data_IF_107125088148
#
_entry.id   IF_107125088148
#
_cell.length_a   1.000
_cell.length_b   1.000
_cell.length_c   1.000
_cell.angle_alpha   90.00
_cell.angle_beta   90.00
_cell.angle_gamma   90.00
#
_symmetry.space_group_name_H-M   'P 1'
#
loop_
_entity.id
_entity.type
_entity.pdbx_description
1 polymer ?
#
# COMPACT_ATOMS: atom_id res chain seq x y z
N UNK A 1 38.04 10.07 28.62
CA UNK A 1 39.62 11.47 28.23
C UNK A 1 40.14 10.24 27.44
N UNK A 2 40.50 11.30 25.89
CA UNK A 2 39.84 12.78 25.44
C UNK A 2 39.55 12.33 24.03
N UNK A 3 38.37 12.74 23.50
CA UNK A 3 38.64 14.37 22.90
C UNK A 3 38.94 14.12 21.19
N UNK A 4 38.38 14.05 20.53
CA UNK A 4 37.17 15.33 19.56
C UNK A 4 38.35 15.97 19.00
N UNK A 5 38.19 17.23 18.17
CA UNK A 5 38.73 17.99 17.24
C UNK A 5 39.75 17.53 15.77
N UNK A 6 39.08 18.75 15.06
CA UNK A 6 39.86 18.58 13.53
C UNK A 6 38.95 18.01 12.62
N UNK A 7 37.83 18.21 11.53
CA UNK A 7 38.19 19.04 11.15
C UNK A 7 37.07 20.05 10.47
N UNK A 8 37.06 21.40 11.40
CA UNK A 8 36.51 22.73 11.02
C UNK A 8 37.73 23.48 10.75
N UNK A 9 37.59 23.60 9.43
CA UNK A 9 38.36 24.79 8.69
C UNK A 9 38.78 24.60 7.35
N UNK A 10 38.33 24.90 6.34
CA UNK A 10 37.92 25.02 4.89
C UNK A 10 36.69 25.61 4.13
N UNK A 11 36.89 26.65 4.86
CA UNK A 11 35.58 27.87 4.53
C UNK A 11 36.61 29.25 3.44
N UNK A 12 35.42 29.63 2.85
CA UNK A 12 36.19 30.84 2.19
C UNK A 12 37.16 30.71 0.76
N UNK A 13 36.44 30.48 -0.27
CA UNK A 13 36.14 31.10 -1.41
C UNK A 13 35.58 30.00 -2.77
N UNK A 14 34.54 30.21 -3.37
CA UNK A 14 33.77 30.31 -4.75
C UNK A 14 32.57 30.90 -3.76
N UNK A 15 32.67 32.32 -3.94
CA UNK A 15 31.26 32.65 -4.04
C UNK A 15 32.42 33.78 -5.19
N UNK A 16 31.10 33.77 -6.51
CA UNK A 16 31.04 34.54 -7.46
C UNK A 16 30.69 33.86 -9.18
N UNK A 17 30.04 34.22 -9.61
CA UNK A 17 29.47 34.41 -11.07
C UNK A 17 29.10 32.80 -11.76
N UNK A 18 27.90 32.40 -11.65
CA UNK A 18 26.90 31.82 -12.74
C UNK A 18 26.03 33.03 -12.99
N UNK A 19 25.90 33.81 -14.01
CA UNK A 19 25.16 34.68 -14.82
C UNK A 19 24.12 34.11 -14.74
N UNK A 20 22.37 35.32 -14.66
CA UNK A 20 21.92 35.52 -15.54
C UNK A 20 21.68 35.18 -16.56
N UNK A 21 21.58 34.14 -17.27
CA UNK A 21 20.91 33.89 -18.89
C UNK A 21 20.26 32.67 -18.75
N UNK A 22 18.53 32.86 -18.60
CA UNK A 22 17.89 33.24 -19.59
C UNK A 22 17.46 32.03 -20.64
N UNK A 23 16.89 31.35 -19.99
CA UNK A 23 15.95 29.93 -21.31
C UNK A 23 14.75 29.92 -19.98
N UNK A 24 13.94 30.81 -19.61
CA UNK A 24 12.89 30.26 -18.88
C UNK A 24 12.06 29.90 -19.62
N UNK A 25 12.40 28.45 -19.79
CA UNK A 25 11.14 27.72 -20.57
C UNK A 25 10.12 27.89 -19.35
N UNK A 26 9.19 28.72 -19.19
CA UNK A 26 8.32 28.06 -18.76
C UNK A 26 7.28 26.87 -19.31
N UNK A 27 7.97 26.08 -18.69
CA UNK A 27 7.00 24.60 -18.63
C UNK A 27 6.29 25.36 -17.52
N UNK A 28 4.80 26.22 -17.66
CA UNK A 28 3.64 26.02 -16.93
C UNK A 28 3.24 24.19 -17.11
N UNK A 29 3.76 23.68 -16.56
CA UNK A 29 3.44 22.18 -15.96
C UNK A 29 1.57 22.61 -16.29
N UNK A 30 1.16 22.38 -17.07
CA UNK A 30 -0.36 22.69 -16.96
C UNK A 30 -0.70 21.83 -15.59
N UNK A 31 -1.60 22.74 -14.62
CA UNK A 31 -2.03 22.04 -13.55
C UNK A 31 -3.24 21.44 -13.59
N UNK A 32 -3.40 20.60 -15.07
CA UNK A 32 -4.43 19.56 -15.69
C UNK A 32 -4.15 18.32 -14.89
N UNK A 33 -5.49 17.85 -14.31
CA UNK A 33 -5.42 16.59 -13.44
C UNK A 33 -4.57 15.41 -14.24
N UNK A 34 -3.78 14.35 -13.87
CA UNK A 34 -3.09 13.52 -14.84
C UNK A 34 -4.39 13.22 -15.82
N UNK A 35 -5.71 12.45 -15.28
CA UNK A 35 -6.55 12.00 -16.01
C UNK A 35 -7.40 12.76 -17.32
N UNK A 36 -6.74 14.34 -17.24
CA UNK A 36 -6.57 15.29 -18.19
C UNK A 36 -5.92 15.70 -18.89
N UNK A 37 -4.58 14.68 -19.16
CA UNK A 37 -3.04 15.06 -19.98
C UNK A 37 -3.36 13.86 -21.39
N UNK A 38 -2.76 14.50 -22.21
CA UNK A 38 -2.79 13.52 -23.38
C UNK A 38 -1.73 12.33 -23.38
N UNK A 39 -0.71 12.33 -22.54
CA UNK A 39 -0.44 11.69 -22.39
C UNK A 39 -0.51 10.12 -21.50
N UNK A 40 -1.86 10.30 -20.90
CA UNK A 40 -1.79 9.06 -20.15
C UNK A 40 -4.03 9.17 -19.63
N UNK A 41 -4.18 7.42 -19.74
CA UNK A 41 -5.52 7.67 -20.20
C UNK A 41 -6.20 8.25 -19.13
N UNK A 42 -7.74 8.50 -19.41
CA UNK A 42 -8.72 9.05 -18.52
C UNK A 42 -9.01 8.12 -17.87
N UNK A 43 -8.40 7.66 -16.46
CA UNK A 43 -8.82 6.80 -15.37
C UNK A 43 -10.63 7.31 -14.70
N UNK A 44 -10.66 8.35 -14.79
CA UNK A 44 -12.09 8.92 -14.15
C UNK A 44 -13.01 8.82 -15.09
N UNK A 45 -14.16 7.43 -15.08
CA UNK A 45 -15.09 7.77 -15.56
C UNK A 45 -16.89 7.85 -14.94
N UNK A 46 -17.39 8.09 -15.68
CA UNK A 46 -18.81 7.99 -15.04
C UNK A 46 -19.28 6.93 -14.20
N UNK A 47 -18.94 5.43 -14.77
CA UNK A 47 -18.97 3.94 -13.98
C UNK A 47 -17.77 3.52 -13.68
N UNK A 48 -18.09 2.62 -12.56
CA UNK A 48 -16.32 1.78 -12.60
C UNK A 48 -16.55 0.58 -13.88
N UNK A 49 -17.45 0.30 -13.93
CA UNK A 49 -17.45 -0.51 -15.63
C UNK A 49 -16.56 -0.61 -16.54
N UNK A 50 -16.82 1.36 -16.93
CA UNK A 50 -16.55 1.85 -18.17
C UNK A 50 -14.95 2.03 -17.72
N UNK A 51 -14.64 2.19 -16.48
CA UNK A 51 -13.60 2.51 -15.93
C UNK A 51 -12.48 1.33 -16.22
N UNK A 52 -13.07 0.38 -15.96
CA UNK A 52 -12.82 -1.10 -16.17
C UNK A 52 -12.29 -1.43 -17.52
N UNK A 53 -13.00 -0.97 -18.61
CA UNK A 53 -13.10 -1.18 -19.84
C UNK A 53 -11.54 -0.05 -20.28
N UNK A 54 -11.71 1.23 -19.74
CA UNK A 54 -10.63 2.03 -20.20
C UNK A 54 -9.65 1.57 -19.60
N UNK A 55 -9.12 1.19 -18.53
CA UNK A 55 -7.75 0.95 -17.97
C UNK A 55 -7.27 -0.36 -18.54
N UNK A 56 -8.45 -1.46 -19.18
CA UNK A 56 -7.97 -2.32 -19.84
C UNK A 56 -7.48 -2.77 -21.12
N UNK A 57 -7.57 -1.10 -22.06
CA UNK A 57 -7.62 -0.88 -22.83
C UNK A 57 -6.38 -0.38 -23.09
N UNK A 58 -5.53 0.18 -22.06
CA UNK A 58 -4.46 1.22 -21.78
C UNK A 58 -3.55 0.01 -21.34
N UNK A 59 -3.64 -0.97 -20.06
CA UNK A 59 -2.82 -1.91 -19.60
C UNK A 59 -2.38 -2.80 -20.93
N UNK A 60 -3.12 -3.16 -21.98
CA UNK A 60 -3.26 -3.88 -22.88
C UNK A 60 -1.96 -3.91 -23.56
N UNK A 61 -1.62 -2.43 -24.00
CA UNK A 61 -0.93 -1.45 -24.85
C UNK A 61 0.65 -1.04 -24.27
N UNK A 62 0.40 -0.66 -22.86
CA UNK A 62 1.45 0.02 -22.03
C UNK A 62 2.12 -0.91 -21.04
N UNK A 63 1.41 -2.22 -20.67
CA UNK A 63 2.14 -3.03 -19.61
C UNK A 63 3.55 -3.57 -20.36
N UNK A 64 4.56 -3.42 -19.31
CA UNK A 64 5.79 -4.54 -19.72
C UNK A 64 4.89 -6.31 -19.04
N UNK A 65 4.80 -6.78 -19.70
CA UNK A 65 4.04 -8.33 -19.37
C UNK A 65 5.82 -8.96 -18.98
N UNK A 66 6.06 -9.81 -18.08
CA UNK A 66 7.45 -10.24 -17.92
C UNK A 66 7.11 -11.98 -17.41
N UNK A 67 5.77 -12.47 -18.13
CA UNK A 67 5.66 -13.78 -18.25
C UNK A 67 5.29 -14.04 -19.23
N UNK A 68 5.13 -15.72 -19.85
CA UNK A 68 4.37 -15.81 -20.70
C UNK A 68 3.01 -15.72 -20.51
N UNK A 69 2.26 -15.58 -19.19
CA UNK A 69 1.34 -15.95 -19.35
C UNK A 69 0.89 -14.65 -19.17
N UNK A 70 0.61 -13.32 -20.56
CA UNK A 70 -0.31 -12.20 -19.96
C UNK A 70 -1.06 -12.21 -19.94
N UNK A 71 -2.21 -12.82 -19.80
CA UNK A 71 -3.61 -12.76 -19.51
C UNK A 71 -3.82 -13.03 -17.96
N UNK A 72 -2.97 -13.81 -17.35
CA UNK A 72 -2.84 -13.69 -15.86
C UNK A 72 -2.53 -12.81 -14.96
N UNK A 73 -1.29 -12.34 -16.00
CA UNK A 73 -0.26 -10.89 -15.32
C UNK A 73 -1.58 -9.66 -15.77
N UNK A 74 -2.03 -9.87 -16.69
CA UNK A 74 -3.24 -8.82 -17.11
C UNK A 74 -4.22 -8.77 -15.88
N UNK A 75 -4.74 -9.94 -15.68
CA UNK A 75 -6.27 -9.80 -14.30
C UNK A 75 -5.91 -9.81 -13.14
N UNK A 76 -4.37 -9.96 -12.97
CA UNK A 76 -3.92 -9.32 -11.57
C UNK A 76 -3.37 -8.19 -11.59
N UNK A 77 -3.59 -7.38 -12.56
CA UNK A 77 -3.31 -5.81 -12.78
C UNK A 77 -4.36 -4.57 -13.32
N UNK A 78 -5.40 -5.72 -13.47
CA UNK A 78 -6.92 -4.72 -13.79
C UNK A 78 -7.59 -4.35 -12.55
N UNK A 79 -8.11 -3.16 -12.37
CA UNK A 79 -9.48 -2.99 -11.80
C UNK A 79 -10.36 -3.99 -11.67
N UNK A 80 -11.18 -4.54 -10.71
CA UNK A 80 -12.35 -5.34 -11.12
C UNK A 80 -13.53 -4.90 -10.23
N UNK A 81 -14.47 -5.64 -10.43
CA UNK A 81 -15.82 -5.79 -9.63
C UNK A 81 -16.37 -6.93 -8.82
N UNK A 82 -16.78 -7.67 -8.02
CA UNK A 82 -17.09 -8.71 -7.46
C UNK A 82 -18.31 -8.80 -7.11
N UNK A 83 -19.32 -10.00 -6.86
CA UNK A 83 -20.68 -9.58 -6.18
C UNK A 83 -21.62 -8.93 -6.75
N UNK A 84 -22.48 -8.83 -7.04
CA UNK A 84 -24.19 -8.72 -7.76
C UNK A 84 -24.68 -7.12 -7.54
N UNK A 85 -24.12 -5.65 -8.14
CA UNK A 85 -24.40 -4.94 -7.80
C UNK A 85 -26.13 -4.24 -7.59
N UNK A 86 -26.85 -5.36 -8.55
CA UNK A 86 -28.65 -4.96 -8.40
C UNK A 86 -28.71 -5.64 -6.92
N UNK A 87 -28.59 -6.92 -6.21
CA UNK A 87 -28.86 -7.80 -5.51
C UNK A 87 -28.22 -7.25 -4.15
N UNK A 88 -26.83 -6.62 -3.98
CA UNK A 88 -25.96 -6.56 -2.82
C UNK A 88 -26.79 -5.11 -2.27
N UNK A 89 -27.05 -4.93 -0.92
CA UNK A 89 -27.21 -3.89 -0.73
C UNK A 89 -25.80 -2.57 0.76
N UNK A 90 -24.65 -3.61 0.52
CA UNK A 90 -23.64 -3.00 0.92
C UNK A 90 -23.01 -3.29 -0.18
N UNK A 91 -21.63 -1.82 -0.35
CA UNK A 91 -20.34 -1.85 -1.22
C UNK A 91 -19.06 -1.44 -0.57
N UNK A 92 -18.41 -2.33 -1.05
CA UNK A 92 -17.00 -1.97 -0.71
C UNK A 92 -15.75 -1.66 -1.79
N UNK A 93 -15.27 -0.41 -1.29
CA UNK A 93 -13.98 0.31 -2.08
C UNK A 93 -12.60 -0.04 -2.14
N UNK A 94 -12.07 -1.00 -2.73
CA UNK A 94 -11.04 -1.27 -2.06
C UNK A 94 -9.69 -0.89 -3.15
N UNK A 95 -8.70 -0.12 -2.15
CA UNK A 95 -7.75 0.66 -2.22
C UNK A 95 -6.01 0.18 -1.80
N UNK A 96 -4.67 -0.17 -3.11
CA UNK A 96 -4.08 -0.87 -2.52
C UNK A 96 -2.99 -0.22 -2.57
N UNK A 97 -1.80 -0.73 -1.93
CA UNK A 97 -0.61 0.31 -1.92
C UNK A 97 0.39 0.80 -2.81
N UNK A 98 1.51 1.37 -2.53
CA UNK A 98 2.46 1.86 -3.35
C UNK A 98 3.02 1.10 -4.03
N UNK A 99 3.12 0.74 -5.71
CA UNK A 99 4.03 -0.32 -6.10
C UNK A 99 2.91 -1.52 -6.13
N UNK A 100 2.35 -1.83 -5.65
CA UNK A 100 1.37 -2.74 -5.68
C UNK A 100 0.00 -2.82 -6.85
N UNK A 101 -0.48 -3.93 -7.06
CA UNK A 101 -1.89 -4.01 -7.98
C UNK A 101 -2.90 -4.33 -7.11
N UNK A 102 -3.86 -4.14 -7.74
CA UNK A 102 -5.78 -4.75 -7.81
C UNK A 102 -5.55 -6.04 -7.17
N UNK A 103 -4.54 -7.28 -7.05
CA UNK A 103 -4.08 -7.96 -6.61
C UNK A 103 -4.11 -8.04 -5.48
N UNK A 104 -3.63 -7.27 -4.41
CA UNK A 104 -3.24 -7.40 -3.32
C UNK A 104 -4.75 -7.82 -2.34
N UNK A 105 -5.91 -7.10 -3.41
CA UNK A 105 -7.06 -7.65 -2.50
C UNK A 105 -7.83 -8.95 -3.11
N UNK A 106 -7.17 -10.06 -3.63
CA UNK A 106 -7.57 -11.45 -4.70
C UNK A 106 -8.35 -11.65 -3.36
N UNK A 107 -8.07 -12.14 -2.49
CA UNK A 107 -8.41 -12.49 -1.30
C UNK A 107 -9.52 -12.13 -0.25
N UNK A 108 -9.25 -10.86 0.11
CA UNK A 108 -10.10 -10.06 0.68
C UNK A 108 -11.07 -10.00 -0.04
N UNK A 109 -11.42 -9.42 -1.35
CA UNK A 109 -11.96 -9.04 -2.31
C UNK A 109 -13.47 -10.38 -2.22
N UNK A 110 -13.07 -11.75 -2.29
CA UNK A 110 -13.97 -13.15 -2.27
C UNK A 110 -14.27 -12.49 -1.20
N UNK A 111 -13.49 -12.98 0.47
CA UNK A 111 -13.82 -12.90 1.41
C UNK A 111 -15.35 -11.71 1.63
N UNK A 112 -15.01 -10.17 1.49
CA UNK A 112 -16.11 -9.76 1.28
C UNK A 112 -17.33 -9.71 0.59
N UNK A 113 -17.22 -10.42 -0.52
CA UNK A 113 -18.34 -10.98 -1.44
C UNK A 113 -18.89 -11.84 -0.91
N UNK A 114 -18.62 -12.43 -0.33
CA UNK A 114 -19.25 -14.19 0.72
C UNK A 114 -20.06 -13.39 2.00
N UNK A 115 -19.42 -12.23 2.44
CA UNK A 115 -20.37 -11.50 3.51
C UNK A 115 -21.22 -10.49 2.81
N UNK A 116 -21.29 -10.31 1.42
CA UNK A 116 -22.69 -10.04 0.35
C UNK A 116 -22.45 -8.57 0.02
N UNK A 117 -21.50 -8.07 0.30
CA UNK A 117 -20.51 -6.59 -0.54
C UNK A 117 -20.61 -6.65 -1.86
N UNK A 118 -20.81 -5.63 -2.57
CA UNK A 118 -20.80 -5.51 -3.66
C UNK A 118 -18.95 -4.86 -3.72
N UNK A 119 -17.93 -5.70 -4.62
CA UNK A 119 -16.85 -5.17 -4.34
C UNK A 119 -16.17 -4.36 -5.46
N UNK A 120 -15.60 -3.45 -5.30
CA UNK A 120 -14.93 -2.40 -6.16
C UNK A 120 -13.01 -2.53 -5.51
N UNK A 121 -12.21 -2.96 -6.96
CA UNK A 121 -10.74 -2.99 -6.17
C UNK A 121 -10.72 -1.97 -7.44
N UNK A 122 -9.78 -0.38 -6.46
CA UNK A 122 -8.80 -0.01 -8.29
C UNK A 122 -7.73 0.06 -8.28
N UNK A 123 -7.24 0.40 -9.41
CA UNK A 123 -5.82 0.57 -9.83
C UNK A 123 -5.31 2.39 -9.84
N UNK A 124 -4.62 2.32 -8.47
CA UNK A 124 -4.04 3.78 -9.02
C UNK A 124 -3.03 4.52 -10.06
N UNK A 125 -3.48 4.93 -10.67
CA UNK A 125 -2.61 5.76 -11.77
C UNK A 125 -1.39 5.30 -11.69
N UNK A 126 -0.20 5.52 -12.28
CA UNK A 126 0.95 5.02 -12.35
C UNK A 126 0.99 3.63 -12.12
N UNK A 127 0.81 2.49 -11.64
CA UNK A 127 0.64 0.95 -11.08
C UNK A 127 0.04 0.21 -12.54
N UNK A 128 0.05 -0.96 -12.30
CA UNK A 128 0.02 -2.21 -12.99
C UNK A 128 0.19 -2.11 -14.61
N UNK A 129 0.95 -1.12 -14.61
CA UNK A 129 1.50 -0.89 -16.39
C UNK A 129 3.13 -1.26 -15.98
N UNK A 130 3.66 -0.28 -16.01
CA UNK A 130 5.82 -0.19 -15.60
C UNK A 130 5.57 0.49 -14.50
N UNK A 131 7.32 -0.16 -14.12
CA UNK A 131 7.11 0.87 -12.87
C UNK A 131 7.84 2.47 -13.36
N UNK A 132 8.15 2.74 -14.20
CA UNK A 132 8.67 4.14 -14.84
C UNK A 132 7.28 4.97 -15.29
N UNK A 133 5.90 4.08 -15.05
CA UNK A 133 4.85 5.23 -15.17
C UNK A 133 4.50 5.75 -13.75
N UNK A 134 5.18 5.35 -12.86
CA UNK A 134 4.89 6.05 -10.89
C UNK A 134 5.89 7.37 -10.69
N UNK A 135 6.16 7.55 -12.11
CA UNK A 135 6.97 9.00 -12.54
C UNK A 135 5.47 9.92 -12.68
N UNK A 136 4.63 9.56 -13.44
CA UNK A 136 3.64 10.10 -13.57
C UNK A 136 2.60 11.04 -12.78
N UNK A 137 1.64 10.19 -11.49
CA UNK A 137 1.08 10.77 -10.44
C UNK A 137 1.53 11.34 -9.07
N UNK A 138 0.77 12.30 -9.44
CA UNK A 138 0.75 13.03 -7.96
C UNK A 138 -0.02 12.22 -6.53
N UNK A 139 -0.17 12.42 -5.34
CA UNK A 139 -0.48 12.30 -4.27
C UNK A 139 -2.18 12.57 -4.68
N UNK A 140 -2.59 14.06 -5.20
CA UNK A 140 -4.04 14.51 -5.83
C UNK A 140 -4.59 13.44 -6.38
N UNK A 141 -3.39 13.13 -7.46
CA UNK A 141 -3.94 12.61 -8.49
C UNK A 141 -4.63 10.60 -8.02
N UNK A 142 -3.68 10.38 -7.13
CA UNK A 142 -4.44 9.24 -6.29
C UNK A 142 -5.98 9.69 -5.22
N UNK A 143 -5.61 10.72 -4.72
CA UNK A 143 -6.96 11.06 -3.72
C UNK A 143 -8.26 11.16 -4.68
N UNK A 144 -8.18 11.86 -5.79
CA UNK A 144 -8.99 12.18 -6.90
C UNK A 144 -10.01 10.94 -7.64
N UNK A 145 -8.90 9.38 -7.60
CA UNK A 145 -9.99 8.56 -8.07
C UNK A 145 -10.39 7.65 -7.25
N UNK A 146 -9.62 8.23 -5.89
CA UNK A 146 -10.61 7.61 -4.41
C UNK A 146 -11.88 8.24 -3.95
N UNK A 147 -11.66 9.13 -4.56
CA UNK A 147 -12.96 10.27 -4.43
C UNK A 147 -13.86 9.71 -5.58
N UNK A 148 -13.25 10.13 -6.31
CA UNK A 148 -14.59 9.77 -7.47
C UNK A 148 -15.57 8.63 -6.90
N UNK A 149 -14.67 7.28 -6.95
CA UNK A 149 -14.98 5.82 -7.21
C UNK A 149 -15.96 5.95 -6.05
N UNK A 150 -15.60 6.15 -4.62
CA UNK A 150 -16.25 5.95 -3.49
C UNK A 150 -17.65 6.86 -3.48
N UNK A 151 -17.31 8.46 -4.36
CA UNK A 151 -19.02 8.57 -4.32
C UNK A 151 -20.26 8.28 -5.23
N UNK A 152 -19.53 7.42 -6.43
CA UNK A 152 -20.32 6.74 -7.30
C UNK A 152 -20.66 5.26 -6.53
N UNK A 153 -19.65 4.95 -5.44
CA UNK A 153 -19.96 3.47 -4.78
C UNK A 153 -21.54 4.33 -3.56
N UNK A 154 -21.28 5.77 -3.21
CA UNK A 154 -22.39 5.75 -2.24
C UNK A 154 -23.61 6.77 -2.97
N UNK A 155 -23.69 6.32 -4.30
CA UNK A 155 -25.04 6.98 -4.80
C UNK A 155 -25.95 5.79 -5.36
N UNK A 156 -24.91 4.24 -4.99
CA UNK A 156 -25.47 3.85 -5.26
C UNK A 156 -26.41 2.51 -4.42
N UNK A 157 -25.51 2.70 -3.41
CA UNK A 157 -25.62 1.87 -1.85
C UNK A 157 -25.51 2.64 -0.48
N UNK A 158 -26.62 2.29 -0.09
CA UNK A 158 -26.70 2.82 1.29
C UNK A 158 -25.30 2.44 2.66
N UNK A 159 -24.94 1.40 2.30
CA UNK A 159 -23.54 1.25 3.60
C UNK A 159 -22.49 0.84 2.26
N UNK A 160 -21.91 1.61 2.56
CA UNK A 160 -20.06 1.98 1.87
C UNK A 160 -19.09 1.94 2.42
N UNK A 161 -18.35 1.10 2.64
CA UNK A 161 -17.17 0.83 3.40
C UNK A 161 -16.24 1.04 2.17
N UNK A 162 -15.06 1.57 2.80
CA UNK A 162 -13.44 1.86 2.38
C UNK A 162 -12.88 0.87 2.82
N UNK A 163 -11.86 0.16 1.96
CA UNK A 163 -10.71 -0.43 2.33
C UNK A 163 -9.34 -0.38 1.69
N UNK A 164 -8.32 0.04 2.79
CA UNK A 164 -7.17 0.46 2.22
C UNK A 164 -5.79 -0.22 2.42
N UNK A 165 -5.03 -0.77 1.84
CA UNK A 165 -3.34 -0.99 2.20
C UNK A 165 -2.54 -0.46 2.21
N UNK A 166 -1.75 0.10 2.87
CA UNK A 166 -0.30 0.99 2.88
C UNK A 166 -0.53 2.21 2.47
N UNK A 167 -0.31 2.70 1.39
CA UNK A 167 -0.22 3.79 1.03
C UNK A 167 -2.21 4.27 0.52
N UNK A 168 -2.61 3.29 0.34
CA UNK A 168 -4.26 3.27 -0.07
C UNK A 168 -5.21 2.96 1.38
N UNK A 169 -4.38 3.04 2.53
CA UNK A 169 -5.25 3.14 3.87
C UNK A 169 -5.16 4.47 3.85
N UNK A 170 -4.36 5.28 3.70
CA UNK A 170 -3.81 6.93 3.39
C UNK A 170 -5.14 7.69 2.93
N UNK A 171 -5.19 6.97 1.55
CA UNK A 171 -6.59 7.74 0.45
C UNK A 171 -7.95 7.56 1.22
N UNK A 172 -7.95 6.30 2.02
CA UNK A 172 -9.08 5.86 1.50
C UNK A 172 -9.95 6.64 3.57
N UNK A 173 -8.54 6.76 4.43
CA UNK A 173 -8.53 8.01 5.63
C UNK A 173 -8.80 9.33 5.68
N UNK A 174 -8.14 9.66 4.32
CA UNK A 174 -8.15 10.86 4.48
C UNK A 174 -9.87 11.60 3.53
N UNK A 175 -10.11 10.31 2.60
CA UNK A 175 -11.42 10.68 2.36
C UNK A 175 -12.69 10.61 3.25
N UNK A 176 -12.35 9.75 4.03
CA UNK A 176 -13.36 9.30 5.40
C UNK A 176 -13.21 10.73 6.32
N UNK A 177 -12.07 11.46 6.11
CA UNK A 177 -12.13 12.69 7.33
C UNK A 177 -12.47 14.11 6.42
N UNK A 178 -12.17 14.32 4.88
CA UNK A 178 -12.76 15.19 3.98
C UNK A 178 -13.93 15.08 3.47
N UNK A 179 -14.30 14.24 2.62
CA UNK A 179 -15.74 13.84 1.85
C UNK A 179 -16.33 13.53 3.16
N UNK A 180 -16.10 12.53 4.15
CA UNK A 180 -17.64 11.60 4.91
C UNK A 180 -18.10 10.91 4.20
N UNK A 181 -19.51 10.20 4.33
CA UNK A 181 -20.60 9.52 3.21
C UNK A 181 -19.80 8.30 3.81
N UNK A 182 -19.67 7.69 4.20
CA UNK A 182 -18.93 6.11 4.21
C UNK A 182 -19.77 5.85 5.77
N UNK A 183 -19.69 4.35 5.90
CA UNK A 183 -20.35 4.04 6.87
C UNK A 183 -18.89 3.14 7.64
N UNK A 184 -18.14 3.06 7.28
CA UNK A 184 -16.67 2.21 8.01
C UNK A 184 -15.27 2.14 7.10
N UNK A 185 -14.37 1.88 7.93
CA UNK A 185 -13.48 1.67 6.77
C UNK A 185 -12.28 0.28 7.68
N UNK A 186 -11.97 -0.31 6.34
CA UNK A 186 -11.24 -1.31 6.37
C UNK A 186 -9.04 -1.59 6.39
N UNK A 187 -8.52 -1.25 7.32
CA UNK A 187 -7.53 -1.09 6.57
C UNK A 187 -6.19 -1.56 7.24
N UNK A 188 -5.32 -1.87 6.19
CA UNK A 188 -4.54 -2.98 6.59
C UNK A 188 -2.74 -2.62 6.63
N UNK A 189 -2.08 -2.75 7.59
CA UNK A 189 -1.04 -2.14 7.15
C UNK A 189 -1.11 -0.47 6.89
N UNK A 190 -1.54 0.26 7.60
CA UNK A 190 -1.81 1.54 7.31
C UNK A 190 -0.79 2.66 7.26
N UNK A 191 -0.37 3.45 5.93
CA UNK A 191 0.88 4.32 5.84
C UNK A 191 0.75 5.32 6.34
N UNK A 192 0.15 5.56 7.46
CA UNK A 192 0.02 6.96 8.24
C UNK A 192 1.22 7.04 8.51
N UNK A 193 2.43 6.96 8.80
CA UNK A 193 3.61 6.62 9.70
C UNK A 193 5.01 5.91 9.22
N UNK A 194 5.46 6.29 8.38
CA UNK A 194 7.02 5.23 8.65
C UNK A 194 7.50 5.25 9.89
N UNK A 195 8.99 4.44 10.08
CA UNK A 195 10.02 4.56 10.88
C UNK A 195 10.89 5.48 10.77
N UNK A 196 10.95 6.19 9.60
CA UNK A 196 12.06 6.99 9.40
C UNK A 196 11.25 8.75 8.99
N UNK A 197 10.21 8.86 9.72
CA UNK A 197 9.51 10.26 9.57
C UNK A 197 10.38 11.67 8.63
N UNK A 198 11.31 11.59 9.55
CA UNK A 198 12.27 12.86 9.55
C UNK A 198 13.13 12.76 7.86
N UNK A 199 13.10 11.69 7.26
CA UNK A 199 13.81 11.08 6.06
C UNK A 199 12.62 11.36 5.00
N UNK A 200 11.36 11.27 5.78
CA UNK A 200 10.44 11.31 4.50
C UNK A 200 10.04 12.62 3.97
N UNK A 201 10.21 13.71 4.95
CA UNK A 201 10.52 15.32 4.88
C UNK A 201 11.36 15.60 3.32
N UNK A 202 12.87 14.75 3.25
CA UNK A 202 14.05 14.99 2.28
C UNK A 202 13.59 14.73 0.93
N UNK A 203 12.93 13.90 1.13
CA UNK A 203 12.49 12.82 -0.42
C UNK A 203 12.22 13.93 -1.31
N UNK A 204 11.42 14.68 -1.00
CA UNK A 204 10.97 15.94 -2.12
C UNK A 204 12.57 16.19 -2.87
N UNK A 205 13.79 16.41 -1.93
CA UNK A 205 14.84 17.58 -2.72
C UNK A 205 15.63 16.48 -3.20
N UNK A 206 15.61 15.10 -3.09
CA UNK A 206 16.55 14.16 -3.70
C UNK A 206 15.56 13.80 -4.95
N UNK A 207 14.75 14.28 -5.25
CA UNK A 207 13.97 14.01 -6.59
C UNK A 207 14.43 15.02 -7.76
N UNK A 208 15.18 16.07 -7.39
CA UNK A 208 15.70 16.82 -8.64
C UNK A 208 17.30 16.23 -8.79
N UNK A 209 17.56 15.34 -8.30
CA UNK A 209 19.36 14.65 -8.63
C UNK A 209 19.22 13.50 -8.91
N UNK A 210 17.91 12.33 -8.34
CA UNK A 210 17.52 11.00 -8.40
C UNK A 210 16.74 10.00 -8.66
N UNK A 211 16.19 9.75 -9.67
CA UNK A 211 14.81 8.83 -10.41
C UNK A 211 14.49 7.49 -9.14
N UNK A 212 14.73 7.04 -8.78
CA UNK A 212 15.01 6.50 -7.54
C UNK A 212 15.51 4.66 -7.85
N UNK A 213 14.93 3.80 -7.09
CA UNK A 213 15.64 2.18 -6.87
C UNK A 213 15.24 1.59 -8.22
N UNK A 214 15.92 1.13 -9.30
CA UNK A 214 15.29 -0.02 -10.78
C UNK A 214 16.07 -1.28 -9.99
N UNK A 215 15.13 -2.07 -10.24
CA UNK A 215 15.47 -3.38 -10.30
C UNK A 215 15.06 -3.94 -11.36
N UNK A 216 15.35 -5.87 -11.27
CA UNK A 216 14.58 -6.91 -12.29
C UNK A 216 13.23 -6.75 -11.60
N UNK A 217 12.06 -6.89 -12.92
CA UNK A 217 11.18 -7.19 -12.35
C UNK A 217 10.74 -8.31 -12.38
N UNK A 218 10.15 -9.02 -11.05
CA UNK A 218 10.04 -10.90 -11.53
C UNK A 218 9.12 -10.93 -10.40
N UNK A 219 7.90 -10.36 -10.22
CA UNK A 219 6.50 -10.03 -9.62
C UNK A 219 5.87 -9.52 -10.55
N UNK A 220 4.75 -10.65 -11.10
CA UNK A 220 3.30 -10.28 -11.95
C UNK A 220 2.41 -9.21 -10.97
N UNK A 221 2.70 -8.77 -9.67
CA UNK A 221 1.46 -8.22 -9.05
C UNK A 221 1.79 -7.09 -8.77
N UNK A 222 2.97 -7.04 -8.80
CA UNK A 222 3.89 -5.61 -7.89
C UNK A 222 5.47 -5.44 -8.51
N UNK A 223 5.63 -4.18 -8.25
CA UNK A 223 6.95 -3.22 -8.95
C UNK A 223 8.06 -4.11 -7.64
N UNK A 224 9.36 -4.54 -8.18
CA UNK A 224 10.82 -4.27 -7.07
C UNK A 224 11.24 -3.55 -7.27
N UNK A 225 11.46 -2.38 -8.90
CA UNK A 225 11.47 -0.91 -8.73
C UNK A 225 10.53 0.10 -8.06
N UNK A 226 11.29 0.94 -7.23
CA UNK A 226 10.87 2.01 -6.35
C UNK A 226 11.10 3.33 -6.89
N UNK A 227 10.40 3.60 -7.85
CA UNK A 227 10.24 5.22 -8.50
C UNK A 227 10.24 6.07 -7.51
N UNK A 228 11.08 7.61 -7.49
CA UNK A 228 10.99 8.32 -6.58
C UNK A 228 9.49 9.31 -6.32
N UNK A 229 9.35 9.74 -7.50
CA UNK A 229 8.15 10.35 -7.33
C UNK A 229 6.88 9.77 -6.90
N UNK A 230 6.80 8.46 -7.01
CA UNK A 230 5.58 6.96 -6.21
C UNK A 230 6.02 7.43 -4.88
N UNK A 231 7.28 7.27 -4.21
CA UNK A 231 7.64 7.37 -2.59
C UNK A 231 7.10 9.17 -2.32
N UNK A 232 7.27 9.85 -3.02
CA UNK A 232 7.08 11.52 -3.08
C UNK A 232 5.52 11.42 -2.48
N UNK A 233 4.84 10.96 -3.27
CA UNK A 233 3.28 11.13 -3.52
C UNK A 233 2.48 10.18 -2.24
N UNK A 234 3.38 8.79 -1.71
CA UNK A 234 3.30 8.40 -0.50
C UNK A 234 3.61 9.29 0.67
N UNK A 235 4.40 9.92 0.76
CA UNK A 235 5.11 10.81 1.59
C UNK A 235 3.92 11.89 2.03
N UNK A 236 3.26 12.55 0.80
CA UNK A 236 2.44 13.16 0.99
C UNK A 236 1.29 13.49 1.26
N UNK A 237 0.77 11.88 1.08
CA UNK A 237 -0.45 11.39 1.84
C UNK A 237 -0.23 11.11 3.21
N UNK A 238 0.71 10.19 3.29
CA UNK A 238 1.12 9.98 4.71
C UNK A 238 1.42 11.11 5.81
N UNK A 239 1.46 12.30 5.41
CA UNK A 239 1.67 13.78 6.27
C UNK A 239 0.46 14.12 6.40
N UNK A 240 -0.20 14.31 5.12
CA UNK A 240 -1.50 14.53 4.88
C UNK A 240 -2.91 14.18 6.03
N UNK A 241 -2.44 12.13 5.97
CA UNK A 241 -3.25 11.85 7.29
C UNK A 241 -3.40 12.32 8.53
N UNK A 242 -2.03 12.22 8.99
CA UNK A 242 -1.10 12.85 10.12
C UNK A 242 -1.92 14.23 10.67
N UNK A 243 -1.98 15.13 9.67
CA UNK A 243 -2.37 16.55 9.54
C UNK A 243 -3.37 16.53 10.42
N UNK A 244 -4.47 15.88 9.46
CA UNK A 244 -6.02 15.72 9.41
C UNK A 244 -5.91 15.49 10.74
N UNK A 245 -5.71 13.93 11.25
CA UNK A 245 -5.94 13.51 12.60
C UNK A 245 -5.28 14.59 13.74
N UNK A 246 -4.36 15.54 13.63
CA UNK A 246 -4.95 16.68 14.73
C UNK A 246 -5.51 16.82 15.68
N UNK A 247 -6.49 17.12 14.62
CA UNK A 247 -7.80 17.89 15.13
C UNK A 247 -8.98 17.19 14.58
N UNK A 248 -8.75 15.99 13.54
CA UNK A 248 -10.14 15.49 13.62
C UNK A 248 -10.01 13.87 13.71
N UNK A 249 -11.29 13.20 14.32
CA UNK A 249 -11.60 12.15 14.77
C UNK A 249 -12.09 11.62 13.82
N UNK A 250 -12.21 9.97 13.37
CA UNK A 250 -13.01 8.73 12.92
C UNK A 250 -14.05 8.33 14.07
N UNK A 251 -14.88 8.71 13.43
CA UNK A 251 -16.48 8.42 14.38
C UNK A 251 -17.25 7.00 13.91
N UNK A 252 -16.58 6.70 12.56
CA UNK A 252 -17.21 5.04 12.27
C UNK A 252 -16.56 4.01 12.21
N UNK A 253 -17.47 3.25 12.63
CA UNK A 253 -16.26 1.96 12.21
C UNK A 253 -15.11 1.66 11.99
N UNK A 254 -13.84 0.90 12.53
CA UNK A 254 -12.56 0.58 11.75
C UNK A 254 -12.31 -0.45 12.32
N UNK A 255 -11.70 -1.21 11.28
CA UNK A 255 -11.29 -2.14 11.60
C UNK A 255 -9.64 -1.89 11.07
N UNK A 256 -8.36 -2.16 11.54
CA UNK A 256 -7.03 -2.46 11.32
C UNK A 256 -6.52 -3.44 11.51
N UNK A 257 -5.83 -3.81 10.85
CA UNK A 257 -5.37 -5.35 10.98
C UNK A 257 -3.46 -4.58 10.69
N UNK A 258 -2.28 -5.17 11.40
CA UNK A 258 -1.47 -4.78 11.24
C UNK A 258 -0.48 -5.44 12.07
N UNK A 259 0.88 -5.76 11.40
CA UNK A 259 1.97 -6.40 12.19
C UNK A 259 3.13 -5.74 12.95
N UNK A 260 3.28 -5.96 13.72
CA UNK A 260 4.59 -5.60 14.93
C UNK A 260 5.77 -5.59 14.16
N UNK A 261 6.23 -6.29 13.85
CA UNK A 261 7.24 -6.26 12.80
C UNK A 261 7.41 -5.57 11.77
N UNK A 262 6.34 -5.26 11.37
CA UNK A 262 6.10 -4.36 9.90
C UNK A 262 7.73 -3.37 10.03
N UNK A 263 8.10 -3.73 8.31
CA UNK A 263 9.62 -2.91 8.20
C UNK A 263 9.31 -1.71 7.71
N UNK A 264 8.20 -1.33 7.30
CA UNK A 264 7.58 -0.22 6.19
C UNK A 264 7.17 1.11 7.49
N UNK A 265 6.24 0.65 7.63
CA UNK A 265 5.58 1.55 8.70
C UNK A 265 5.90 1.65 9.87
N UNK A 266 5.28 2.07 11.56
CA UNK A 266 5.40 2.37 12.48
C UNK A 266 4.57 1.88 12.92
N UNK A 267 4.36 0.43 13.87
CA UNK A 267 2.96 -0.07 13.99
C UNK A 267 2.72 0.35 15.58
N UNK A 268 3.52 0.99 16.23
CA UNK A 268 3.10 1.48 17.62
C UNK A 268 2.39 2.96 17.59
N UNK A 269 3.21 3.79 16.53
CA UNK A 269 2.65 5.13 16.28
C UNK A 269 1.76 5.20 15.46
N UNK A 270 1.14 3.93 14.94
CA UNK A 270 -0.40 3.58 14.61
C UNK A 270 -1.43 3.23 15.41
N UNK A 271 -0.68 2.30 16.53
CA UNK A 271 -1.45 2.16 17.85
C UNK A 271 -2.10 3.20 18.45
N UNK A 272 -1.20 4.36 18.79
CA UNK A 272 -1.06 5.29 19.53
C UNK A 272 -2.17 6.48 18.44
N UNK A 273 -2.18 6.34 17.07
CA UNK A 273 -3.16 7.43 16.49
C UNK A 273 -4.47 6.42 16.61
N UNK A 274 -4.37 4.99 16.29
CA UNK A 274 -5.76 4.19 16.48
C UNK A 274 -6.45 4.75 17.91
N UNK A 275 -5.83 4.18 19.10
CA UNK A 275 -6.48 4.38 20.08
C UNK A 275 -6.45 6.16 20.99
N UNK A 276 -6.12 6.78 20.05
CA UNK A 276 -6.16 8.64 20.23
C UNK A 276 -7.13 9.38 19.36
N UNK A 277 -7.96 8.79 18.05
CA UNK A 277 -8.71 9.43 17.14
C UNK A 277 -9.62 8.51 16.49
N UNK A 278 -9.77 7.19 16.84
CA UNK A 278 -10.64 6.42 16.36
C UNK A 278 -11.48 5.98 17.43
N UNK A 279 -12.54 6.71 17.47
CA UNK A 279 -13.70 7.05 18.63
C UNK A 279 -14.73 5.71 18.98
N UNK A 280 -15.38 5.25 17.31
CA UNK A 280 -16.15 4.12 17.44
C UNK A 280 -16.10 3.37 18.36
N UNK A 281 -17.08 2.63 19.13
CA UNK A 281 -16.79 1.96 20.33
C UNK A 281 -16.97 0.37 19.17
N UNK A 282 -17.05 0.58 17.97
CA UNK A 282 -17.04 -1.19 17.09
C UNK A 282 -15.47 -1.07 16.35
N UNK A 283 -14.98 -0.05 16.39
CA UNK A 283 -13.80 0.12 16.37
C UNK A 283 -12.48 -1.46 17.10
N UNK A 284 -11.71 -1.67 16.06
CA UNK A 284 -11.09 -3.41 16.52
C UNK A 284 -9.86 -3.47 15.51
N UNK A 285 -8.71 -3.61 16.22
CA UNK A 285 -7.66 -3.99 15.90
C UNK A 285 -7.14 -5.11 16.08
N UNK A 286 -6.85 -5.38 14.92
CA UNK A 286 -5.74 -6.99 15.28
C UNK A 286 -4.31 -6.83 15.12
N UNK A 287 -3.48 -7.34 16.04
CA UNK A 287 -2.23 -6.93 16.20
C UNK A 287 -1.58 -8.19 16.02
N UNK A 288 -1.07 -8.20 14.56
CA UNK A 288 -0.07 -9.36 14.99
C UNK A 288 1.46 -9.34 15.56
N UNK A 289 1.62 -9.99 16.11
CA UNK A 289 2.81 -9.85 17.04
C UNK A 289 2.66 -10.00 18.50
N UNK A 290 4.10 -9.74 19.28
CA UNK A 290 4.05 -10.67 20.61
C UNK A 290 3.92 -9.22 21.90
N UNK A 291 3.53 -8.11 21.21
CA UNK A 291 3.27 -7.06 22.48
C UNK A 291 1.56 -7.38 22.97
N UNK A 292 1.44 -7.72 24.24
CA UNK A 292 0.12 -7.77 24.60
C UNK A 292 -0.54 -6.10 24.58
N UNK A 293 -1.79 -5.68 24.96
CA UNK A 293 -2.63 -4.60 25.14
C UNK A 293 -3.43 -4.57 26.47
N UNK A 294 -3.91 -4.51 26.93
CA UNK A 294 -5.03 -3.92 27.94
C UNK A 294 -5.76 -3.12 27.21
N UNK A 295 -6.63 -3.48 26.35
CA UNK A 295 -7.68 -2.37 25.62
C UNK A 295 -8.02 -3.51 25.08
N UNK A 296 -9.83 -3.59 25.26
CA UNK A 296 -10.80 -4.15 24.54
C UNK A 296 -11.11 -4.05 22.99
N UNK A 297 -10.99 -3.14 22.77
CA UNK A 297 -10.75 -3.07 20.98
C UNK A 297 -9.35 -3.58 20.14
N UNK A 298 -8.29 -4.53 21.18
CA UNK A 298 -7.14 -4.69 19.96
C UNK A 298 -7.12 -6.09 20.38
N UNK A 299 -6.73 -7.22 19.71
CA UNK A 299 -6.58 -8.25 19.72
C UNK A 299 -4.95 -8.63 19.23
N UNK A 300 -4.03 -9.42 20.44
CA UNK A 300 -2.89 -9.50 19.84
C UNK A 300 -3.20 -10.98 19.37
N UNK A 301 -2.07 -11.00 18.42
CA UNK A 301 -2.14 -12.51 17.67
C UNK A 301 -0.55 -12.68 17.64
N UNK A 302 -0.13 -13.96 18.32
CA UNK A 302 1.11 -14.01 18.07
C UNK A 302 1.71 -14.47 16.52
N UNK A 303 2.96 -14.03 16.18
CA UNK A 303 3.57 -14.27 15.09
C UNK A 303 4.65 -15.50 14.63
N UNK A 304 5.25 -15.76 16.01
CA UNK A 304 6.39 -16.51 16.22
C UNK A 304 5.30 -18.40 16.27
N UNK A 305 5.54 -18.85 14.83
CA UNK A 305 4.44 -20.04 14.79
C UNK A 305 5.74 -20.81 13.72
N UNK A 306 6.10 -21.41 14.55
CA UNK A 306 7.54 -22.67 14.42
C UNK A 306 6.83 -24.10 13.28
N UNK A 307 5.40 -24.00 14.08
CA UNK A 307 4.53 -25.01 12.85
C UNK A 307 4.74 -24.91 11.44
N UNK A 308 4.15 -23.25 11.34
CA UNK A 308 4.38 -22.69 9.74
C UNK A 308 5.60 -21.98 9.58
N UNK A 309 6.50 -22.18 10.47
CA UNK A 309 8.07 -21.48 9.92
C UNK A 309 8.19 -19.72 9.92
N UNK A 310 7.14 -19.56 10.63
CA UNK A 310 6.93 -17.97 10.88
C UNK A 310 7.81 -17.47 11.67
N UNK A 311 8.95 -17.04 11.66
CA UNK A 311 9.61 -15.67 13.01
C UNK A 311 8.55 -14.53 13.21
N UNK A 312 7.84 -14.02 12.46
CA UNK A 312 7.43 -12.16 12.37
C UNK A 312 6.11 -12.31 11.15
N UNK A 313 5.45 -11.23 11.74
CA UNK A 313 4.94 -10.81 10.85
C UNK A 313 5.45 -9.78 9.77
N UNK A 314 5.24 -9.28 8.60
CA UNK A 314 5.57 -8.25 7.78
C UNK A 314 4.36 -7.38 7.33
N UNK A 315 4.80 -6.31 6.61
CA UNK A 315 3.80 -5.72 5.81
C UNK A 315 2.61 -5.73 4.96
N UNK A 316 3.10 -7.44 4.20
CA UNK A 316 2.25 -7.79 3.41
C UNK A 316 0.96 -9.03 4.49
N UNK A 317 1.88 -9.42 5.67
CA UNK A 317 1.12 -10.62 5.79
C UNK A 317 -0.61 -10.09 6.52
N UNK A 318 -0.71 -9.68 6.43
CA UNK A 318 -2.47 -8.84 6.64
C UNK A 318 -3.52 -9.69 5.63
N UNK A 319 -2.88 -9.34 3.99
CA UNK A 319 -3.70 -9.34 3.17
C UNK A 319 -4.07 -10.63 2.34
N UNK A 320 -3.45 -11.61 2.57
CA UNK A 320 -3.70 -13.11 1.73
C UNK A 320 -3.43 -14.27 2.33
N UNK A 321 -4.63 -15.08 1.58
CA UNK A 321 -4.79 -16.31 2.68
C UNK A 321 -3.96 -17.19 2.31
N UNK A 322 -3.99 -18.28 3.38
CA UNK A 322 -2.45 -19.06 3.11
C UNK A 322 -3.00 -20.43 1.80
N UNK A 323 -3.98 -20.64 1.11
CA UNK A 323 -4.51 -21.03 0.26
C UNK A 323 -4.31 -20.02 -1.24
N UNK A 324 -3.77 -18.52 -0.94
CA UNK A 324 -3.69 -18.16 -2.31
C UNK A 324 -2.75 -18.38 -3.67
N UNK A 325 -3.20 -18.72 -4.14
CA UNK A 325 -2.32 -19.51 -5.69
C UNK A 325 -0.85 -18.70 -5.73
N UNK A 326 -1.11 -17.35 -5.44
CA UNK A 326 0.59 -16.47 -5.62
C UNK A 326 1.12 -16.34 -5.03
N UNK A 327 0.67 -16.19 -3.99
CA UNK A 327 1.24 -15.71 -2.57
C UNK A 327 0.90 -16.40 -1.61
N UNK A 328 0.60 -17.49 -1.28
CA UNK A 328 0.08 -18.17 -0.25
C UNK A 328 1.26 -19.01 0.10
N UNK A 329 1.08 -20.11 1.39
CA UNK A 329 1.59 -20.83 1.73
C UNK A 329 2.96 -21.58 0.57
N UNK A 330 2.40 -22.39 0.15
CA UNK A 330 2.51 -23.08 -1.77
C UNK A 330 2.08 -22.16 -2.68
N UNK A 331 2.34 -21.18 -2.92
CA UNK A 331 2.39 -19.55 -4.18
C UNK A 331 3.39 -19.89 -4.99
N UNK A 332 2.89 -19.65 -6.34
CA UNK A 332 3.95 -19.77 -6.87
C UNK A 332 5.05 -18.88 -6.68
N UNK A 333 4.89 -17.09 -6.47
CA UNK A 333 6.00 -16.38 -6.06
C UNK A 333 6.31 -16.45 -4.83
N UNK A 334 8.08 -16.49 -4.41
CA UNK A 334 7.98 -16.32 -3.01
C UNK A 334 9.02 -15.54 -3.43
N UNK A 335 9.13 -14.33 -1.79
CA UNK A 335 9.84 -13.13 -1.85
C UNK A 335 11.19 -13.41 -0.90
N UNK A 336 12.07 -14.41 -1.74
CA UNK A 336 13.28 -14.49 -1.17
C UNK A 336 14.31 -13.75 -0.66
N UNK A 337 14.32 -12.39 -1.46
CA UNK A 337 15.55 -11.30 -1.56
C UNK A 337 15.04 -10.46 -0.46
N UNK A 338 14.53 -11.51 1.23
CA UNK A 338 14.52 -11.23 2.10
C UNK A 338 15.80 -11.24 3.36
N UNK A 339 16.33 -12.30 2.93
CA UNK A 339 17.52 -12.96 3.25
C UNK A 339 18.40 -12.11 2.55
N UNK A 340 19.20 -11.40 3.29
CA UNK A 340 20.70 -10.26 2.48
C UNK A 340 21.71 -11.13 2.19
N UNK A 341 22.27 -12.31 2.52
CA UNK A 341 22.71 -13.07 2.11
C UNK A 341 22.59 -13.79 0.38
N UNK A 342 23.60 -13.38 -0.33
CA UNK A 342 23.42 -14.34 -1.61
C UNK A 342 23.18 -15.97 -2.13
N UNK A 343 23.85 -16.17 -1.01
CA UNK A 343 23.32 -17.72 -0.76
C UNK A 343 22.44 -18.12 -0.17
N UNK A 344 21.90 -17.76 0.79
CA UNK A 344 20.35 -17.64 1.65
C UNK A 344 19.06 -17.35 0.81
N UNK A 345 19.59 -16.41 -0.41
CA UNK A 345 18.42 -16.18 -1.71
C UNK A 345 18.21 -17.24 -2.32
N UNK A 346 18.85 -17.81 -2.88
CA UNK A 346 19.51 -18.56 -4.07
C UNK A 346 18.69 -20.33 -2.99
N UNK A 347 18.98 -20.30 -1.81
CA UNK A 347 18.87 -21.45 -0.91
C UNK A 347 17.29 -21.30 -0.82
N UNK A 348 16.57 -20.16 -0.73
CA UNK A 348 15.14 -19.69 -1.04
C UNK A 348 14.30 -20.11 -1.98
N UNK A 349 15.24 -19.71 -2.76
CA UNK A 349 14.51 -19.86 -4.39
C UNK A 349 14.56 -21.50 -4.82
N UNK A 350 15.37 -22.40 -3.96
CA UNK A 350 15.65 -23.47 -4.09
C UNK A 350 14.21 -24.08 -3.14
N UNK A 351 14.13 -23.63 -2.49
CA UNK A 351 12.79 -24.15 -1.14
C UNK A 351 13.67 -24.28 -0.01
N UNK A 352 14.72 -24.59 -0.16
CA UNK A 352 15.57 -25.42 1.24
C UNK A 352 15.43 -24.77 2.17
N UNK A 353 14.71 -25.56 3.30
CA UNK A 353 14.59 -25.15 4.61
C UNK A 353 13.72 -23.78 5.29
N UNK A 354 12.73 -23.17 4.09
CA UNK A 354 12.37 -21.71 4.27
C UNK A 354 11.72 -21.29 5.50
N UNK A 355 11.76 -20.49 6.18
CA UNK A 355 11.23 -19.72 6.91
C UNK A 355 10.42 -18.20 6.53
N UNK A 356 9.73 -18.01 7.20
CA UNK A 356 9.05 -16.36 6.98
C UNK A 356 9.11 -15.22 8.09
N UNK A 357 9.19 -14.26 7.58
CA UNK A 357 9.32 -12.89 8.25
C UNK A 357 8.90 -11.88 7.50
N UNK A 358 9.34 -10.46 8.85
CA UNK A 358 9.22 -9.39 8.30
C UNK A 358 10.71 -8.77 6.94
N UNK A 359 10.60 -7.95 6.67
CA UNK A 359 11.65 -7.28 5.58
C UNK A 359 13.00 -7.19 6.39
N UNK A 360 14.39 -7.46 5.85
CA UNK A 360 15.54 -7.39 6.69
C UNK A 360 15.62 -7.81 8.53
N UNK A 361 14.84 -8.83 8.77
CA UNK A 361 14.77 -9.92 9.65
C UNK A 361 15.80 -11.11 9.46
N UNK A 362 16.46 -11.19 10.20
CA UNK A 362 17.66 -12.10 10.79
C UNK A 362 17.44 -13.15 11.60
N UNK A 363 17.96 -14.25 11.65
CA UNK A 363 17.72 -15.47 12.54
C UNK A 363 18.55 -16.67 12.56
N UNK A 364 19.51 -16.45 13.48
CA UNK A 364 20.37 -17.32 13.60
C UNK A 364 20.08 -19.12 13.07
N UNK A 365 20.77 -19.75 11.77
CA UNK A 365 20.58 -21.18 11.34
C UNK A 365 19.06 -21.10 10.39
N UNK A 366 18.19 -19.91 10.55
CA UNK A 366 17.20 -19.81 9.35
C UNK A 366 17.47 -19.24 8.29
N UNK A 367 16.80 -19.23 7.31
CA UNK A 367 16.40 -18.32 5.73
C UNK A 367 15.38 -18.38 5.51
N UNK A 368 15.14 -16.30 5.43
CA UNK A 368 13.71 -16.32 4.92
C UNK A 368 13.49 -15.68 3.86
N UNK A 369 12.32 -15.89 3.62
CA UNK A 369 11.09 -15.53 2.59
C UNK A 369 10.62 -14.11 3.49
N UNK A 370 9.60 -13.56 3.06
CA UNK A 370 9.05 -12.14 3.31
C UNK A 370 7.76 -13.08 3.48
N UNK A 371 7.14 -13.15 4.71
CA UNK A 371 5.91 -13.72 4.86
C UNK A 371 4.94 -12.56 4.26
N UNK A 372 4.08 -13.36 3.00
CA UNK A 372 3.25 -13.12 2.29
C UNK A 372 1.38 -13.27 2.86
N UNK A 373 1.59 -13.99 3.70
CA UNK A 373 0.17 -14.58 3.79
C UNK A 373 -0.43 -14.16 5.26
N UNK A 374 -1.63 -14.97 5.45
CA UNK A 374 -1.98 -14.81 6.88
C UNK A 374 -2.31 -15.79 7.63
N UNK A 375 -1.53 -16.07 8.72
CA UNK A 375 -1.84 -17.43 9.53
C UNK A 375 -3.01 -17.49 10.13
N UNK A 376 -3.45 -15.91 10.18
CA UNK A 376 -5.16 -16.05 11.14
C UNK A 376 -6.04 -15.75 10.19
N UNK A 377 -5.84 -15.41 8.64
CA UNK A 377 -6.87 -15.04 7.89
C UNK A 377 -8.56 -15.39 8.34
N UNK A 378 -8.59 -16.52 8.72
CA UNK A 378 -10.44 -16.42 9.35
C UNK A 378 -10.57 -15.51 10.47
N UNK A 379 -9.54 -15.23 11.18
CA UNK A 379 -9.86 -14.43 12.38
C UNK A 379 -9.79 -12.43 11.99
N UNK A 380 -9.06 -12.61 10.66
CA UNK A 380 -9.36 -11.17 9.82
C UNK A 380 -11.20 -11.53 9.21
N UNK A 381 -11.30 -12.89 8.93
CA UNK A 381 -12.66 -12.63 8.32
C UNK A 381 -13.49 -12.46 9.18
N UNK A 382 -13.59 -12.63 10.20
CA UNK A 382 -14.40 -12.87 11.63
C UNK A 382 -14.45 -11.24 11.85
N UNK A 383 -13.61 -11.08 11.78
CA UNK A 383 -13.22 -9.56 12.29
C UNK A 383 -14.15 -8.86 11.32
N UNK A 384 -13.57 -8.76 9.75
CA UNK A 384 -14.70 -7.65 8.38
C UNK A 384 -15.81 -8.00 8.77
N UNK A 385 -16.24 -9.66 9.13
CA UNK A 385 -17.86 -9.38 8.94
C UNK A 385 -18.86 -8.85 10.16
N UNK A 386 -17.96 -8.35 10.93
CA UNK A 386 -18.60 -7.25 11.76
C UNK A 386 -19.14 -5.85 12.14
N UNK A 387 -18.23 -6.02 11.03
CA UNK A 387 -18.58 -4.44 10.37
C UNK A 387 -19.71 -4.06 9.58
#
# INVERSE_FOLDING_TARGET
MRMWVNIVVGIIAIVSVIGLVGCSVSHSASDDALHESSYYYDYIQPSFTEYVVATREWLVSNRNFISNNSDKELAMNMPSERGNKNTSRKAVLLVHGLGDSPYSFSDIGKSLEGEGFYVQTLLLPGHGSKPEDLMLPNYTDWQRIVDHYANLLKQDFDTVLLGGFSTGANLVTIHAIEQGNIDGLVLFSPGFQSKTPKLERLAPLAAVFIDGYKAEERNAARYTSAPLNGAIAYSNSAVKVRELLKDKTIDIPTLIAISEADSVVDPFAIKDLYLNRFNNPKNHMLWYGESEFTHDSITSLSMRLPDNRISTGSHMSPLFSPDNSFYGVGGEHKMCANSFDKNAVEACERGEGVWFSAWGYQEDGKIHARLTWNPYYRALEDAMSRL
#
